data_IF_597600104902
#
_entry.id   IF_597600104902
#
_cell.length_a   1.000
_cell.length_b   1.000
_cell.length_c   1.000
_cell.angle_alpha   90.00
_cell.angle_beta   90.00
_cell.angle_gamma   90.00
#
_symmetry.space_group_name_H-M   'P 1'
#
loop_
_entity.id
_entity.type
_entity.pdbx_description
1 polymer ?
#
# COMPACT_ATOMS: atom_id res chain seq x y z
N UNK A 1 23.67 46.96 -15.62
CA UNK A 1 22.69 46.04 -15.56
C UNK A 1 23.46 44.81 -14.76
N UNK A 2 23.38 45.02 -13.12
CA UNK A 2 23.30 43.66 -12.32
C UNK A 2 22.58 42.72 -12.36
N UNK A 3 22.82 41.37 -13.06
CA UNK A 3 22.53 40.13 -13.35
C UNK A 3 22.16 39.77 -11.75
N UNK A 4 20.78 40.11 -11.25
CA UNK A 4 20.56 38.74 -10.13
C UNK A 4 20.63 37.87 -10.00
N UNK A 5 21.60 37.15 -9.28
CA UNK A 5 21.88 35.80 -9.22
C UNK A 5 20.70 35.14 -8.86
N UNK A 6 20.36 34.56 -8.75
CA UNK A 6 19.07 33.78 -8.44
C UNK A 6 19.30 32.39 -7.55
N UNK A 7 19.13 33.07 -6.24
CA UNK A 7 19.97 31.78 -5.27
C UNK A 7 19.17 30.48 -5.49
N UNK A 8 20.06 29.57 -5.56
CA UNK A 8 19.69 28.10 -6.17
C UNK A 8 18.76 27.13 -5.28
N UNK A 9 18.58 28.07 -3.99
CA UNK A 9 17.76 27.32 -2.81
C UNK A 9 16.05 28.05 -2.82
N UNK A 10 16.09 29.00 -3.63
CA UNK A 10 14.33 29.41 -3.79
C UNK A 10 13.80 28.31 -4.57
N UNK A 11 14.15 27.57 -5.39
CA UNK A 11 13.70 27.10 -6.50
C UNK A 11 13.41 25.89 -6.53
N UNK A 12 13.58 24.92 -5.19
CA UNK A 12 13.22 23.29 -4.68
C UNK A 12 11.77 23.71 -4.09
N UNK A 13 11.37 24.25 -3.52
CA UNK A 13 9.51 24.28 -2.86
C UNK A 13 8.82 24.61 -4.01
N UNK A 14 8.91 24.52 -5.51
CA UNK A 14 8.24 24.62 -6.61
C UNK A 14 8.68 23.53 -7.57
N UNK A 15 9.77 22.76 -6.94
CA UNK A 15 9.90 21.49 -7.87
C UNK A 15 8.58 19.94 -7.82
N UNK A 16 8.33 20.41 -9.04
CA UNK A 16 6.92 19.15 -8.90
C UNK A 16 8.03 17.43 -8.64
N UNK A 17 7.17 16.76 -8.08
CA UNK A 17 7.96 15.58 -7.81
C UNK A 17 7.07 14.57 -8.65
N UNK A 18 7.55 13.00 -9.07
CA UNK A 18 6.41 12.69 -9.33
C UNK A 18 6.79 10.87 -8.74
N UNK A 19 5.84 10.30 -8.38
CA UNK A 19 5.89 8.93 -7.71
C UNK A 19 5.08 8.32 -7.12
N UNK A 20 5.10 7.22 -6.23
CA UNK A 20 4.15 6.36 -5.35
C UNK A 20 4.01 6.56 -4.15
N UNK A 21 2.93 7.13 -3.11
CA UNK A 21 2.65 6.45 -1.69
C UNK A 21 2.54 4.87 -2.01
N UNK A 22 2.83 4.38 -0.86
CA UNK A 22 2.29 2.96 -1.08
C UNK A 22 1.96 2.90 0.25
N UNK A 23 0.70 2.10 0.80
CA UNK A 23 -0.04 1.95 2.21
C UNK A 23 0.01 0.58 2.36
N UNK A 24 0.73 0.13 3.62
CA UNK A 24 0.25 -1.69 3.66
C UNK A 24 -0.52 -1.50 4.67
N UNK A 25 -1.21 -1.96 4.60
CA UNK A 25 -2.49 -2.28 6.06
C UNK A 25 -2.23 -4.13 6.59
N UNK A 26 -2.27 -4.49 7.33
CA UNK A 26 -2.43 -5.76 8.10
C UNK A 26 -3.47 -5.64 9.15
N UNK A 27 -5.03 -6.85 8.88
CA UNK A 27 -5.48 -6.70 9.66
C UNK A 27 -5.70 -8.35 10.01
N UNK A 28 -5.38 -8.49 11.22
CA UNK A 28 -6.05 -9.86 12.31
C UNK A 28 -7.31 -10.01 12.15
N UNK A 29 -7.73 -11.14 11.59
CA UNK A 29 -9.07 -11.79 11.20
C UNK A 29 -9.52 -13.18 12.18
N UNK A 30 -8.61 -13.35 13.00
CA UNK A 30 -9.14 -14.75 13.82
C UNK A 30 -7.25 -15.28 13.60
N UNK A 31 -7.46 -16.96 13.91
CA UNK A 31 -6.97 -18.13 14.09
C UNK A 31 -6.39 -19.33 12.93
N UNK A 32 -5.46 -19.51 12.73
CA UNK A 32 -5.64 -20.50 11.85
C UNK A 32 -6.30 -20.77 10.91
N UNK A 33 -6.00 -19.75 9.02
CA UNK A 33 -6.62 -20.12 8.28
C UNK A 33 -6.54 -20.95 7.35
N UNK A 34 -7.87 -21.54 6.94
CA UNK A 34 -7.44 -22.91 5.67
C UNK A 34 -7.42 -22.36 4.36
N UNK A 35 -6.30 -22.25 4.45
CA UNK A 35 -5.85 -21.44 2.33
C UNK A 35 -6.63 -22.72 1.47
N UNK A 36 -5.86 -23.93 1.93
CA UNK A 36 -6.48 -25.06 0.73
C UNK A 36 -8.19 -25.13 0.57
N UNK A 37 -8.89 -24.63 1.93
CA UNK A 37 -10.11 -24.69 2.10
C UNK A 37 -10.53 -23.76 1.36
N UNK A 38 -10.30 -22.82 1.13
CA UNK A 38 -10.96 -21.15 0.56
C UNK A 38 -10.79 -21.46 -0.81
N UNK A 39 -9.53 -22.21 -1.71
CA UNK A 39 -9.61 -22.54 -2.91
C UNK A 39 -10.38 -23.51 -3.67
N UNK A 40 -10.69 -24.81 -2.41
CA UNK A 40 -11.31 -25.86 -2.93
C UNK A 40 -13.13 -25.23 -3.23
N UNK A 41 -13.19 -24.56 -1.76
CA UNK A 41 -14.59 -23.83 -2.51
C UNK A 41 -14.61 -22.84 -3.10
N UNK A 42 -13.62 -22.24 -3.90
CA UNK A 42 -13.76 -21.05 -5.02
C UNK A 42 -14.15 -19.63 -4.39
N UNK A 43 -14.05 -19.61 -2.31
CA UNK A 43 -14.92 -18.62 -1.91
C UNK A 43 -13.89 -17.26 -2.77
N UNK A 44 -13.00 -17.30 -3.35
CA UNK A 44 -12.04 -15.89 -3.52
C UNK A 44 -11.52 -16.15 -5.09
N UNK A 45 -11.66 -15.57 -6.19
CA UNK A 45 -10.43 -15.79 -7.06
C UNK A 45 -8.65 -15.57 -6.77
N UNK A 46 -8.44 -16.75 -6.77
CA UNK A 46 -6.93 -16.38 -6.60
C UNK A 46 -6.11 -16.54 -7.73
N UNK A 47 -4.70 -15.55 -7.67
CA UNK A 47 -4.02 -14.89 -8.08
C UNK A 47 -2.86 -15.20 -8.31
N UNK A 48 -1.81 -15.47 -9.32
CA UNK A 48 -0.05 -16.41 -9.27
C UNK A 48 0.48 -15.42 -8.19
N UNK A 49 1.41 -15.86 -6.97
CA UNK A 49 2.49 -14.89 -6.31
C UNK A 49 3.39 -15.11 -7.18
N UNK A 50 4.57 -13.68 -7.19
CA UNK A 50 5.51 -13.81 -7.69
C UNK A 50 6.83 -13.96 -6.80
N UNK A 51 7.50 -14.83 -6.84
CA UNK A 51 8.04 -16.05 -5.76
C UNK A 51 9.07 -15.09 -6.47
N UNK A 52 10.24 -14.78 -5.52
CA UNK A 52 11.47 -14.41 -5.68
C UNK A 52 12.49 -16.28 -5.83
N UNK A 53 12.99 -16.38 -7.05
CA UNK A 53 13.72 -17.60 -7.35
C UNK A 53 14.73 -18.32 -6.76
N UNK A 54 15.27 -17.23 -5.49
CA UNK A 54 16.16 -18.15 -4.50
C UNK A 54 16.02 -18.24 -3.00
N UNK A 55 14.45 -17.97 -2.88
CA UNK A 55 13.97 -17.62 -1.15
C UNK A 55 13.23 -18.84 -1.31
N UNK A 56 13.89 -19.71 -0.26
CA UNK A 56 12.32 -21.05 0.66
C UNK A 56 11.57 -20.03 0.37
N UNK A 57 10.43 -20.61 0.20
CA UNK A 57 8.69 -20.12 0.43
C UNK A 57 8.02 -21.20 1.28
N UNK A 58 8.33 -21.07 2.48
CA UNK A 58 7.74 -21.70 3.72
C UNK A 58 6.53 -20.51 3.92
N UNK A 59 5.19 -21.39 4.28
CA UNK A 59 4.08 -20.11 4.49
C UNK A 59 3.22 -19.16 3.67
N UNK A 60 3.31 -19.69 2.32
CA UNK A 60 3.27 -18.92 1.22
C UNK A 60 1.75 -18.24 1.60
N UNK A 61 1.33 -16.70 1.19
CA UNK A 61 0.15 -16.67 1.67
C UNK A 61 -0.47 -16.91 0.67
N UNK A 62 -2.23 -17.10 0.62
CA UNK A 62 -2.53 -17.25 -0.94
C UNK A 62 -3.40 -15.36 -1.12
N UNK A 63 -2.65 -15.50 -2.39
CA UNK A 63 -2.97 -14.03 -3.05
C UNK A 63 -4.16 -14.24 -3.87
N UNK A 64 -5.37 -12.81 -3.96
CA UNK A 64 -6.24 -12.86 -4.40
C UNK A 64 -6.68 -11.34 -5.04
N UNK A 65 -7.25 -11.58 -5.72
CA UNK A 65 -8.41 -10.73 -6.14
C UNK A 65 -9.59 -9.64 -5.51
N UNK A 66 -9.51 -8.60 -4.97
CA UNK A 66 -10.59 -7.90 -4.45
C UNK A 66 -12.03 -8.44 -4.78
N UNK A 67 -13.02 -8.92 -3.71
CA UNK A 67 -14.84 -9.50 -4.52
C UNK A 67 -15.49 -8.33 -4.65
N UNK A 68 -15.30 -7.27 -5.15
CA UNK A 68 -16.17 -6.28 -5.49
C UNK A 68 -15.61 -5.41 -6.73
N UNK A 69 -16.12 -4.91 -7.34
CA UNK A 69 -16.27 -3.92 -8.80
C UNK A 69 -15.17 -2.91 -8.07
N UNK A 70 -13.79 -2.72 -8.37
CA UNK A 70 -12.96 -1.46 -7.72
C UNK A 70 -13.34 -0.12 -7.94
N UNK A 71 -14.05 0.33 -7.14
CA UNK A 71 -14.33 2.11 -7.06
C UNK A 71 -12.61 2.75 -6.63
N UNK A 72 -11.35 1.76 -6.31
CA UNK A 72 -10.28 2.00 -6.43
C UNK A 72 -9.59 1.20 -7.03
N UNK A 73 -9.03 1.74 -8.38
CA UNK A 73 -7.57 0.98 -8.77
C UNK A 73 -6.24 0.81 -8.36
N UNK A 74 -6.04 1.38 -7.22
CA UNK A 74 -5.13 1.19 -6.59
C UNK A 74 -4.69 0.45 -5.63
N UNK A 75 -5.57 -0.88 -5.58
CA UNK A 75 -5.11 -2.17 -4.42
C UNK A 75 -4.71 -2.60 -5.31
N UNK A 76 -3.38 -2.69 -4.89
CA UNK A 76 -2.35 -3.82 -6.18
C UNK A 76 -1.87 -5.16 -5.93
N UNK A 77 -2.24 -5.31 -4.88
CA UNK A 77 -2.00 -6.83 -3.75
C UNK A 77 -2.71 -6.72 -2.88
N UNK A 78 -3.83 -8.17 -2.52
CA UNK A 78 -4.39 -8.75 -1.18
C UNK A 78 -3.66 -9.94 -1.29
N UNK A 79 -3.49 -10.54 0.30
CA UNK A 79 -3.39 -11.61 0.37
C UNK A 79 -3.72 -12.15 1.62
N UNK A 80 -4.16 -13.20 2.08
CA UNK A 80 -4.28 -13.47 3.22
C UNK A 80 -3.40 -15.04 3.65
N UNK A 81 -2.93 -14.55 4.77
CA UNK A 81 -2.19 -15.46 5.61
C UNK A 81 -2.86 -16.55 6.57
N UNK A 82 -1.66 -17.38 6.43
CA UNK A 82 -2.73 -18.77 7.34
C UNK A 82 -2.27 -18.56 8.87
N UNK A 83 -1.68 -17.73 8.82
CA UNK A 83 -1.50 -17.48 10.56
C UNK A 83 -2.28 -16.67 11.05
N UNK A 84 -3.99 -16.04 10.32
CA UNK A 84 -4.60 -15.15 10.71
C UNK A 84 -4.82 -13.68 10.11
N UNK A 85 -4.14 -13.35 9.16
CA UNK A 85 -3.83 -12.15 8.93
C UNK A 85 -4.52 -11.92 7.39
N UNK A 86 -5.22 -10.63 6.94
CA UNK A 86 -5.50 -10.41 5.73
C UNK A 86 -4.60 -9.19 5.57
N UNK A 87 -3.18 -9.23 4.55
CA UNK A 87 -2.81 -8.01 4.07
C UNK A 87 -3.70 -7.59 2.85
N UNK A 88 -3.36 -5.86 2.74
CA UNK A 88 -3.81 -5.26 1.84
C UNK A 88 -2.27 -3.88 1.03
N UNK A 89 -2.27 -3.69 0.12
CA UNK A 89 -1.24 -3.03 -0.42
C UNK A 89 -2.03 -1.99 -1.49
N UNK A 90 -1.90 -0.71 -1.42
CA UNK A 90 -2.63 0.70 -1.88
C UNK A 90 -1.08 1.40 -3.05
N UNK A 91 -1.41 1.35 -4.38
CA UNK A 91 -0.19 2.14 -4.32
C UNK A 91 -1.08 3.20 -5.50
N UNK A 92 -0.48 4.45 -4.71
CA UNK A 92 -1.52 5.53 -5.17
C UNK A 92 -0.07 6.72 -5.89
N UNK A 93 -0.65 6.96 -7.34
CA UNK A 93 0.53 7.74 -8.15
C UNK A 93 0.54 9.32 -7.60
N UNK A 94 1.69 10.32 -7.40
CA UNK A 94 1.17 11.44 -7.00
C UNK A 94 2.21 12.16 -8.17
N UNK A 95 1.92 13.67 -8.39
CA UNK A 95 2.88 14.55 -9.44
C UNK A 95 2.78 16.04 -8.97
N UNK A 96 3.37 16.31 -7.99
CA UNK A 96 2.93 17.34 -7.10
C UNK A 96 4.20 17.48 -6.59
N UNK A 97 4.50 18.78 -5.55
CA UNK A 97 5.65 19.55 -4.73
C UNK A 97 5.46 19.05 -3.39
N UNK A 98 6.47 18.42 -2.75
CA UNK A 98 6.41 18.11 -1.49
C UNK A 98 5.64 18.76 -0.53
N UNK A 99 5.96 20.20 -0.76
CA UNK A 99 4.98 21.06 0.36
C UNK A 99 3.07 20.90 0.13
N UNK A 100 3.02 20.55 -1.24
CA UNK A 100 1.42 20.23 -1.82
C UNK A 100 0.90 18.52 -1.38
N UNK A 101 1.82 17.79 -1.62
CA UNK A 101 1.81 16.65 -1.14
C UNK A 101 1.25 16.57 0.48
N UNK A 102 2.20 17.18 1.43
CA UNK A 102 1.81 17.59 3.01
C UNK A 102 0.48 17.80 3.13
N UNK A 103 -0.02 18.34 2.56
CA UNK A 103 -1.20 19.45 2.65
C UNK A 103 -2.74 18.14 2.85
N UNK A 104 -2.48 17.01 1.57
CA UNK A 104 -3.23 15.98 1.27
C UNK A 104 -3.02 14.65 1.71
N UNK A 105 -1.95 14.92 2.30
CA UNK A 105 -1.34 13.63 2.75
C UNK A 105 -2.42 12.63 3.79
N UNK A 106 -2.84 13.64 4.67
CA UNK A 106 -3.72 12.93 6.06
C UNK A 106 -5.09 12.56 4.88
N UNK A 107 -5.61 13.25 4.28
CA UNK A 107 -6.80 13.31 3.47
C UNK A 107 -6.73 11.58 2.91
N UNK A 108 -5.63 11.66 2.17
CA UNK A 108 -4.83 10.22 1.29
C UNK A 108 -5.12 9.32 2.09
N UNK A 109 -4.30 9.58 3.19
CA UNK A 109 -4.41 8.44 4.06
C UNK A 109 -5.56 7.58 5.18
N UNK A 110 -6.27 8.63 5.28
CA UNK A 110 -7.51 8.51 5.78
C UNK A 110 -8.88 7.82 4.97
N UNK A 111 -8.82 8.16 3.80
CA UNK A 111 -9.44 7.73 2.68
C UNK A 111 -9.09 5.92 2.24
N UNK A 112 -8.20 5.61 2.53
CA UNK A 112 -7.60 4.50 2.22
C UNK A 112 -7.55 3.56 3.38
N UNK A 113 -7.07 4.30 4.70
CA UNK A 113 -7.85 3.70 5.86
C UNK A 113 -9.91 3.22 6.07
N UNK A 114 -10.39 3.64 5.80
CA UNK A 114 -11.61 3.51 5.46
C UNK A 114 -12.17 2.29 4.43
N UNK A 115 -11.21 2.55 3.06
CA UNK A 115 -10.93 1.40 2.09
C UNK A 115 -10.99 0.53 2.33
N UNK A 116 -9.44 0.50 3.16
CA UNK A 116 -9.06 -1.22 3.72
C UNK A 116 -10.05 -1.79 4.57
N UNK A 117 -10.56 -1.06 5.29
CA UNK A 117 -11.78 -1.64 6.55
C UNK A 117 -12.63 -2.43 5.49
N UNK A 118 -13.02 -1.70 4.60
CA UNK A 118 -14.24 -1.62 3.65
C UNK A 118 -14.12 -3.16 2.83
N UNK A 119 -12.58 -3.29 2.24
CA UNK A 119 -12.07 -4.31 1.18
C UNK A 119 -11.70 -5.68 2.41
N UNK A 120 -10.98 -5.52 3.64
CA UNK A 120 -10.85 -6.69 4.63
C UNK A 120 -12.01 -7.08 4.78
N UNK A 121 -13.10 -6.22 5.45
CA UNK A 121 -14.92 -6.58 5.48
C UNK A 121 -14.85 -7.43 4.82
N UNK A 122 -14.83 -7.59 3.46
CA UNK A 122 -15.68 -8.12 2.35
C UNK A 122 -14.88 -9.41 2.00
N UNK A 123 -13.76 -9.36 2.33
CA UNK A 123 -12.61 -10.47 2.20
C UNK A 123 -13.10 -11.57 3.16
N UNK A 124 -13.02 -10.94 4.55
CA UNK A 124 -13.62 -11.94 5.71
C UNK A 124 -15.14 -12.34 5.76
N UNK A 125 -15.73 -12.11 5.25
CA UNK A 125 -17.36 -12.48 4.87
C UNK A 125 -17.55 -13.42 4.11
N UNK A 126 -16.51 -13.64 3.34
CA UNK A 126 -16.63 -14.64 2.01
C UNK A 126 -15.75 -15.49 2.73
N UNK A 127 -14.76 -15.47 3.36
CA UNK A 127 -13.46 -16.59 3.90
C UNK A 127 -13.92 -17.14 5.38
N UNK A 128 -14.89 -16.48 6.37
CA UNK A 128 -15.13 -16.94 7.55
C UNK A 128 -15.42 -18.34 8.28
N UNK A 129 -15.78 -19.36 7.26
CA UNK A 129 -15.81 -20.57 7.56
C UNK A 129 -15.09 -20.66 7.36
N UNK A 130 -13.97 -20.83 7.03
CA UNK A 130 -12.60 -20.70 7.03
C UNK A 130 -11.29 -20.54 7.84
N UNK A 131 -11.69 -19.88 8.39
CA UNK A 131 -11.18 -19.25 9.86
C UNK A 131 -11.40 -20.12 11.24
N UNK A 132 -9.91 -20.25 12.01
CA UNK A 132 -10.35 -20.91 13.51
C UNK A 132 -11.02 -19.47 14.19
N UNK A 133 -11.57 -19.89 15.06
CA UNK A 133 -11.82 -18.30 16.24
C UNK A 133 -12.28 -17.21 15.12
N UNK A 134 -13.05 -16.75 14.28
CA UNK A 134 -12.99 -15.97 13.01
C UNK A 134 -13.71 -14.63 14.09
N UNK A 135 -12.58 -13.67 13.83
CA UNK A 135 -13.18 -12.62 14.64
C UNK A 135 -12.47 -11.37 13.60
N UNK A 136 -13.40 -10.39 13.32
CA UNK A 136 -13.33 -9.40 12.24
C UNK A 136 -12.51 -8.03 13.26
N UNK A 137 -11.53 -8.26 13.23
CA UNK A 137 -9.97 -6.73 13.52
C UNK A 137 -10.48 -6.66 15.03
N UNK A 138 -9.43 -6.81 15.65
CA UNK A 138 -9.21 -5.92 17.06
C UNK A 138 -7.99 -5.23 17.28
N UNK A 139 -7.17 -5.36 16.27
CA UNK A 139 -5.90 -4.78 15.97
C UNK A 139 -5.87 -4.48 14.32
N UNK A 140 -5.01 -3.25 13.63
CA UNK A 140 -4.94 -2.72 12.85
C UNK A 140 -3.49 -2.79 12.58
N UNK A 141 -2.67 -2.70 11.85
CA UNK A 141 -1.09 -2.27 11.71
C UNK A 141 -1.29 -1.50 9.95
N UNK A 142 -0.72 -0.19 10.01
CA UNK A 142 -0.56 0.48 8.89
C UNK A 142 0.78 0.85 8.88
N UNK A 143 1.43 0.36 7.33
CA UNK A 143 2.79 1.21 7.48
C UNK A 143 2.73 2.48 5.82
N UNK A 144 3.20 3.53 5.76
CA UNK A 144 3.63 4.68 4.55
C UNK A 144 4.89 4.43 4.15
N UNK A 145 4.95 4.72 2.64
CA UNK A 145 6.06 4.43 2.06
C UNK A 145 5.73 5.27 1.16
N UNK A 146 6.52 6.36 0.93
CA UNK A 146 6.63 7.79 0.01
C UNK A 146 7.60 7.27 -1.35
N UNK A 147 7.44 6.93 -2.19
CA UNK A 147 8.48 6.34 -3.09
C UNK A 147 8.62 7.54 -4.29
N UNK A 148 9.70 8.30 -4.51
CA UNK A 148 10.45 9.57 -5.24
C UNK A 148 10.74 9.09 -6.44
N UNK A 149 10.18 9.46 -8.07
CA UNK A 149 10.84 9.60 -8.49
C UNK A 149 12.39 10.32 -8.80
N UNK A 150 13.79 9.98 -8.82
CA UNK A 150 14.46 10.48 -8.29
C UNK A 150 15.35 11.98 -9.73
N UNK A 151 14.45 11.87 -10.43
CA UNK A 151 14.83 12.62 -11.45
C UNK A 151 16.14 13.19 -12.01
N UNK A 152 17.58 12.59 -11.72
CA UNK A 152 18.47 12.83 -11.67
C UNK A 152 19.72 14.06 -12.20
N UNK A 153 18.67 14.55 -13.68
CA UNK A 153 18.83 15.15 -14.58
C UNK A 153 18.57 16.68 -13.88
N UNK A 154 17.40 16.42 -12.80
CA UNK A 154 16.26 17.86 -12.76
C UNK A 154 16.76 18.14 -11.22
N UNK A 155 17.35 16.91 -10.42
CA UNK A 155 17.43 17.25 -8.87
C UNK A 155 18.68 16.64 -8.16
N UNK A 156 19.13 17.91 -7.94
CA UNK A 156 20.49 17.57 -6.62
C UNK A 156 19.49 16.56 -5.51
N UNK A 157 20.53 15.45 -5.29
CA UNK A 157 20.30 14.58 -4.42
C UNK A 157 20.76 15.16 -3.11
N UNK A 158 21.87 15.93 -3.32
CA UNK A 158 22.81 16.47 -1.96
C UNK A 158 21.87 17.54 -1.45
N UNK A 159 20.90 18.69 -2.07
CA UNK A 159 20.47 19.81 -1.78
C UNK A 159 19.53 19.31 -1.59
N UNK A 160 18.29 18.45 -1.63
CA UNK A 160 17.19 17.51 -1.81
C UNK A 160 17.73 17.28 -0.05
N UNK A 161 18.50 16.34 0.25
CA UNK A 161 18.83 16.11 1.95
C UNK A 161 18.53 17.03 2.58
N UNK A 162 19.47 18.07 2.42
CA UNK A 162 19.37 19.54 3.05
C UNK A 162 18.85 20.34 3.45
N UNK A 163 17.71 19.91 2.65
CA UNK A 163 16.08 21.00 2.57
C UNK A 163 15.07 20.08 3.09
N UNK A 164 14.62 18.71 3.25
CA UNK A 164 13.97 18.34 3.31
C UNK A 164 14.52 16.61 4.66
N UNK A 165 15.72 16.68 5.13
CA UNK A 165 16.05 15.72 5.77
C UNK A 165 16.84 15.93 6.94
#
# INVERSE_FOLDING_TARGET
>A
MQTKKTNPEENLGQLTFSGNIFIFFAFDVGDDINLEKIEKIRALKSVPLSLPKYFKNYHLPLAIELPHPHKTSHCISCKIHNFGVISLTYKIPFTDTLGDLRKYFNEITNNYQEQSVLDAKSIFKKIRKCIVQPKFFQTQSSYIMIQVDPQPKKINLTQLQKQYG
#
